data_IF_152058927854
#
_entry.id   IF_152058927854
#
_cell.length_a   1.000
_cell.length_b   1.000
_cell.length_c   1.000
_cell.angle_alpha   90.00
_cell.angle_beta   90.00
_cell.angle_gamma   90.00
#
_symmetry.space_group_name_H-M   'P 1'
#
loop_
_entity.id
_entity.type
_entity.pdbx_description
1 polymer ?
#
# COMPACT_ATOMS: atom_id res chain seq x y z
N UNK A 1 -2.24 11.74 5.00
CA UNK A 1 -2.51 12.56 3.72
C UNK A 1 -4.02 12.73 2.62
N UNK A 2 -4.49 13.63 2.00
CA UNK A 2 -5.84 13.53 0.83
C UNK A 2 -5.16 12.01 0.25
N UNK A 3 -5.60 11.25 0.25
CA UNK A 3 -6.24 9.88 -0.81
C UNK A 3 -5.82 10.15 -2.10
N UNK A 4 -6.15 11.47 -2.97
CA UNK A 4 -6.68 11.96 -3.83
C UNK A 4 -4.88 12.15 -4.32
N UNK A 5 -4.03 13.19 -3.42
CA UNK A 5 -2.38 13.35 -4.32
C UNK A 5 -1.78 12.11 -4.01
N UNK A 6 -1.94 11.03 -3.10
CA UNK A 6 -1.14 9.92 -3.29
C UNK A 6 -1.38 8.62 -3.79
N UNK A 7 -2.32 8.74 -4.86
CA UNK A 7 -3.23 8.22 -6.10
C UNK A 7 -2.83 8.74 -7.60
N UNK A 8 -2.72 10.50 -7.05
CA UNK A 8 -2.08 10.66 -8.42
C UNK A 8 -0.58 10.70 -8.14
N UNK A 9 0.40 10.65 -7.25
CA UNK A 9 1.86 10.22 -7.10
C UNK A 9 2.16 8.85 -7.75
N UNK A 10 1.13 7.84 -7.68
CA UNK A 10 1.28 6.01 -8.12
C UNK A 10 1.27 6.42 -9.20
N UNK A 11 0.57 7.88 -10.49
CA UNK A 11 0.29 7.16 -11.29
C UNK A 11 1.54 7.72 -12.35
N UNK A 12 2.69 8.75 -11.50
CA UNK A 12 4.27 9.39 -12.23
C UNK A 12 4.95 8.40 -12.43
N UNK A 13 4.99 7.18 -11.50
CA UNK A 13 5.63 6.11 -11.35
C UNK A 13 6.03 5.09 -11.99
N UNK A 14 6.94 4.29 -12.51
CA UNK A 14 7.10 3.59 -13.09
C UNK A 14 6.99 2.18 -12.82
N UNK A 15 7.20 1.06 -13.35
CA UNK A 15 6.35 0.12 -13.07
C UNK A 15 7.24 -0.96 -11.94
N UNK A 16 8.32 -0.37 -11.96
CA UNK A 16 9.65 -0.89 -11.01
C UNK A 16 9.12 -0.67 -9.94
N UNK A 17 9.32 0.82 -9.85
CA UNK A 17 8.77 1.21 -8.83
C UNK A 17 7.64 1.28 -7.33
N UNK A 18 6.12 1.06 -9.19
CA UNK A 18 5.35 0.47 -8.38
C UNK A 18 5.14 -0.76 -7.54
N UNK A 19 6.23 -1.61 -7.93
CA UNK A 19 6.25 -3.14 -7.17
C UNK A 19 7.04 -3.11 -6.42
N UNK A 20 7.85 -1.97 -6.01
CA UNK A 20 9.00 -1.53 -5.10
C UNK A 20 8.50 -1.05 -3.96
N UNK A 21 7.22 -0.08 -3.80
CA UNK A 21 5.97 0.02 -3.08
C UNK A 21 5.60 -0.67 -2.75
N UNK A 22 4.73 -1.71 -3.65
CA UNK A 22 3.80 -2.97 -2.65
C UNK A 22 4.60 -3.50 -2.20
N UNK A 23 5.88 -3.92 -1.85
CA UNK A 23 6.44 -4.88 -1.48
C UNK A 23 7.00 -4.24 -0.57
N UNK A 24 6.83 -2.93 -0.34
CA UNK A 24 6.91 -2.11 1.09
C UNK A 24 5.75 -2.34 1.95
N UNK A 25 5.00 -1.77 1.27
CA UNK A 25 3.31 -1.69 1.58
C UNK A 25 3.40 -3.45 2.70
N UNK A 26 3.29 -4.34 1.61
CA UNK A 26 3.19 -5.83 2.27
C UNK A 26 4.29 -5.79 3.43
N UNK A 27 5.14 -5.48 3.81
CA UNK A 27 6.17 -5.60 4.88
C UNK A 27 5.34 -4.89 5.75
N UNK A 28 5.00 -4.06 5.57
CA UNK A 28 4.11 -3.00 6.72
C UNK A 28 2.77 -3.71 7.20
N UNK A 29 2.31 -4.04 6.06
CA UNK A 29 0.63 -5.38 6.51
C UNK A 29 1.45 -6.14 7.27
N UNK A 30 2.45 -6.97 7.11
CA UNK A 30 2.98 -8.31 7.73
C UNK A 30 3.30 -7.51 9.40
N UNK A 31 3.81 -6.52 9.41
CA UNK A 31 4.33 -5.79 10.82
C UNK A 31 3.30 -5.43 11.44
N UNK A 32 2.19 -4.62 11.08
CA UNK A 32 1.04 -4.34 11.74
C UNK A 32 0.60 -5.61 12.57
N UNK A 33 0.09 -7.11 11.65
CA UNK A 33 -0.34 -8.32 11.68
C UNK A 33 0.27 -8.85 13.00
N UNK A 34 1.84 -8.77 12.95
CA UNK A 34 2.91 -9.08 13.71
C UNK A 34 2.32 -8.12 15.77
N UNK A 35 2.52 -6.97 15.45
CA UNK A 35 2.06 -6.20 16.70
C UNK A 35 0.52 -6.43 16.72
N UNK A 36 0.04 -6.97 16.38
CA UNK A 36 -1.80 -7.43 16.78
C UNK A 36 -1.77 -9.06 17.44
N UNK A 37 -1.09 -9.53 16.67
CA UNK A 37 -0.41 -10.79 17.34
C UNK A 37 0.25 -11.19 18.80
N UNK A 38 0.90 -10.03 19.22
CA UNK A 38 1.66 -9.96 20.19
C UNK A 38 1.49 -9.04 21.26
N UNK A 39 -0.31 -9.04 20.75
CA UNK A 39 -1.24 -8.03 22.29
C UNK A 39 -0.50 -6.75 22.06
N UNK A 40 0.45 -5.80 21.41
CA UNK A 40 0.65 -4.82 21.24
C UNK A 40 -0.64 -4.18 20.52
N UNK A 41 -0.98 -2.70 21.65
CA UNK A 41 -1.96 -1.76 20.75
C UNK A 41 -1.88 -1.44 19.61
N UNK A 42 -2.75 -2.05 18.55
CA UNK A 42 -2.46 -1.87 16.98
C UNK A 42 -3.42 -0.93 16.72
N UNK A 43 -3.18 0.09 16.09
CA UNK A 43 -4.17 1.33 15.37
C UNK A 43 -5.07 0.84 13.82
N UNK A 44 -6.09 -0.03 14.50
CA UNK A 44 -6.74 -0.61 13.73
C UNK A 44 -7.12 0.50 12.12
N UNK A 45 -6.85 1.51 11.77
CA UNK A 45 -7.02 2.77 11.10
C UNK A 45 -5.80 2.21 10.25
N UNK A 46 -4.59 1.77 10.79
CA UNK A 46 -3.42 1.68 9.76
C UNK A 46 -3.32 0.33 9.00
N UNK A 47 -4.10 -0.47 9.28
CA UNK A 47 -4.17 -2.04 8.80
C UNK A 47 -5.07 -1.75 8.24
N UNK A 48 -6.44 -1.04 7.72
CA UNK A 48 -7.05 -0.41 7.12
C UNK A 48 -6.40 0.15 6.03
N UNK A 49 -5.73 1.41 5.91
CA UNK A 49 -4.66 2.05 5.31
C UNK A 49 -4.14 1.48 4.37
N UNK A 50 -3.19 0.68 4.90
CA UNK A 50 -2.56 -0.74 4.00
C UNK A 50 -3.19 -1.16 2.83
N UNK A 51 -4.22 -1.92 3.61
CA UNK A 51 -4.93 -2.73 2.68
C UNK A 51 -5.23 -1.83 1.18
N UNK A 52 -6.14 -0.76 1.98
CA UNK A 52 -6.02 0.44 0.97
C UNK A 52 -5.20 0.84 -0.22
N UNK A 53 -4.20 1.04 0.07
CA UNK A 53 -2.76 1.38 0.05
C UNK A 53 -2.81 0.47 -1.30
N UNK A 54 -2.27 -1.01 -0.49
CA UNK A 54 -1.96 -2.09 -1.77
C UNK A 54 -3.02 -2.72 -2.55
N UNK A 55 -4.19 -2.06 -2.68
CA UNK A 55 -5.11 -2.46 -3.50
C UNK A 55 -5.37 -1.12 -5.02
N UNK A 56 -5.01 0.14 -4.17
CA UNK A 56 -4.59 1.40 -5.07
C UNK A 56 -3.58 1.37 -6.25
N UNK A 57 -2.31 0.45 -5.45
CA UNK A 57 -0.92 0.12 -6.18
C UNK A 57 -1.14 -0.89 -7.42
N UNK A 58 -2.03 -1.74 -7.02
CA UNK A 58 -2.15 -3.24 -7.85
C UNK A 58 -3.12 -2.69 -8.71
N UNK A 59 -4.08 -1.54 -8.83
CA UNK A 59 -5.24 -0.96 -9.88
C UNK A 59 -4.03 -0.30 -10.40
N UNK A 60 -3.22 0.39 -9.99
CA UNK A 60 -2.42 1.58 -11.25
C UNK A 60 -1.47 0.70 -11.74
N UNK A 61 -0.81 -0.42 -10.95
CA UNK A 61 0.09 -1.17 -11.78
C UNK A 61 -0.26 -1.89 -13.11
N UNK A 62 -1.78 -2.73 -12.77
CA UNK A 62 -2.38 -3.57 -13.84
C UNK A 62 -2.75 -2.47 -15.36
N UNK A 63 -3.62 -0.97 -14.75
CA UNK A 63 -3.61 0.18 -15.68
C UNK A 63 -2.35 0.39 -16.22
N UNK A 64 -0.84 0.63 -16.00
CA UNK A 64 0.27 1.06 -16.76
C UNK A 64 0.87 -0.46 -17.49
N UNK A 65 0.98 -1.81 -16.76
CA UNK A 65 0.90 -2.62 -17.81
C UNK A 65 0.31 -3.17 -19.29
N UNK A 66 -1.12 -2.27 -19.01
CA UNK A 66 -2.64 -3.03 -20.01
C UNK A 66 -2.10 -1.80 -20.91
N UNK A 67 -1.29 -0.76 -21.11
CA UNK A 67 -1.43 0.08 -21.64
C UNK A 67 0.09 -0.10 -21.98
#
# INVERSE_FOLDING_TARGET
MKTSEYVKGLRGKDAKALEEELAALRREQFNLRMQSAAGQETKPHLVREARKNIARVKTIAQQVKAS
#
